data_IF_461215406054
#
_entry.id   IF_461215406054
#
_cell.length_a   1.000
_cell.length_b   1.000
_cell.length_c   1.000
_cell.angle_alpha   90.00
_cell.angle_beta   90.00
_cell.angle_gamma   90.00
#
_symmetry.space_group_name_H-M   'P 1'
#
loop_
_entity.id
_entity.type
_entity.pdbx_description
1 polymer ?
#
# COMPACT_ATOMS: atom_id res chain seq x y z
N UNK A 1 17.21 1.51 15.70
CA UNK A 1 16.77 0.65 14.75
C UNK A 1 16.46 0.72 13.84
N UNK A 2 17.22 -0.42 12.66
CA UNK A 2 17.06 -0.20 11.03
C UNK A 2 14.98 0.06 11.16
N UNK A 3 14.90 0.57 9.87
CA UNK A 3 13.30 0.65 8.96
C UNK A 3 13.52 0.27 7.83
N UNK A 4 12.99 -0.58 7.13
CA UNK A 4 12.95 -0.82 5.81
C UNK A 4 11.21 -0.34 5.10
N UNK A 5 11.51 0.34 4.08
CA UNK A 5 10.13 0.30 2.87
C UNK A 5 10.27 -0.60 2.07
N UNK A 6 9.00 -1.21 2.06
CA UNK A 6 8.59 -2.22 1.36
C UNK A 6 7.41 -1.34 0.37
N UNK A 7 7.80 -1.94 -1.33
CA UNK A 7 6.90 -1.25 -2.35
C UNK A 7 6.08 -2.27 -3.07
N UNK A 8 5.23 -2.22 -3.12
CA UNK A 8 4.26 -3.24 -4.25
C UNK A 8 4.06 -2.33 -5.57
N UNK A 9 4.90 -2.97 -6.42
CA UNK A 9 5.06 -2.65 -7.33
C UNK A 9 4.76 -3.84 -8.40
N UNK A 10 4.25 -5.09 -8.62
CA UNK A 10 3.87 -5.85 -8.83
C UNK A 10 2.34 -6.02 -9.95
N UNK A 11 1.53 -4.74 -9.56
CA UNK A 11 0.45 -4.61 -9.43
C UNK A 11 0.02 -4.89 -11.51
N UNK A 12 -0.54 -5.30 -12.02
CA UNK A 12 -0.97 -5.56 -13.70
C UNK A 12 -1.41 -3.60 -13.90
N UNK A 13 -1.85 -2.84 -13.58
CA UNK A 13 -2.82 -1.84 -14.28
C UNK A 13 -3.24 -1.67 -14.37
N UNK A 14 -4.96 -3.02 -15.02
CA UNK A 14 -5.64 -3.21 -16.41
C UNK A 14 -6.29 -1.82 -16.40
N UNK A 15 -6.59 -1.37 -15.01
CA UNK A 15 -7.51 -0.04 -15.17
C UNK A 15 -6.89 1.12 -16.35
N UNK A 16 -5.72 1.12 -16.10
CA UNK A 16 -4.88 2.01 -16.49
C UNK A 16 -4.14 2.19 -18.14
N UNK A 17 -4.26 0.85 -18.57
CA UNK A 17 -4.08 0.21 -19.36
C UNK A 17 -2.41 0.66 -20.18
N UNK A 18 -1.40 0.74 -18.89
CA UNK A 18 0.10 0.53 -18.98
C UNK A 18 0.25 0.24 -17.62
N UNK A 19 1.91 0.29 -17.72
CA UNK A 19 2.42 -0.01 -16.55
C UNK A 19 2.85 1.51 -15.75
N UNK A 20 1.34 1.70 -14.45
CA UNK A 20 1.40 2.86 -14.33
C UNK A 20 2.50 3.48 -13.22
N UNK A 21 3.33 2.09 -12.57
CA UNK A 21 4.26 2.21 -12.02
C UNK A 21 5.43 2.99 -11.93
N UNK A 22 5.52 3.11 -13.62
CA UNK A 22 6.96 3.54 -14.48
C UNK A 22 6.33 4.69 -15.68
N UNK A 23 5.30 5.39 -15.43
CA UNK A 23 4.91 6.40 -15.59
C UNK A 23 5.38 7.84 -15.16
N UNK A 24 5.99 8.39 -16.37
CA UNK A 24 6.59 9.81 -15.80
C UNK A 24 5.66 10.35 -15.87
N UNK A 25 5.60 11.36 -13.57
CA UNK A 25 4.75 12.43 -13.43
C UNK A 25 5.28 13.77 -13.83
N UNK A 26 6.33 14.11 -13.56
CA UNK A 26 7.13 15.39 -13.62
C UNK A 26 8.47 15.35 -13.72
N UNK A 27 9.01 15.60 -15.14
CA UNK A 27 10.51 15.39 -16.09
C UNK A 27 10.18 14.31 -16.14
N UNK A 28 11.46 13.39 -15.16
CA UNK A 28 11.45 11.90 -15.44
C UNK A 28 11.08 11.31 -14.31
N UNK A 29 10.54 12.04 -13.33
CA UNK A 29 10.00 11.47 -12.17
C UNK A 29 9.07 10.62 -11.94
N UNK A 30 8.67 9.63 -11.58
CA UNK A 30 7.71 8.70 -11.71
C UNK A 30 7.03 8.78 -9.98
N UNK A 31 5.81 8.74 -9.52
CA UNK A 31 5.38 9.26 -8.52
C UNK A 31 6.30 8.15 -7.17
N UNK A 32 6.43 6.92 -7.46
CA UNK A 32 6.73 6.23 -6.61
C UNK A 32 8.59 7.25 -6.08
N UNK A 33 8.93 7.89 -6.84
CA UNK A 33 10.58 8.34 -6.76
C UNK A 33 9.80 9.48 -5.44
N UNK A 34 8.99 9.98 -4.88
CA UNK A 34 8.39 10.93 -4.36
C UNK A 34 8.24 10.25 -2.93
N UNK A 35 7.70 9.06 -2.78
CA UNK A 35 7.51 8.00 -1.73
C UNK A 35 8.99 7.83 -1.29
N UNK A 36 9.95 6.99 -1.96
CA UNK A 36 11.40 6.62 -1.92
C UNK A 36 12.23 7.67 -1.05
N UNK A 37 11.88 8.90 -1.72
CA UNK A 37 12.40 10.59 -1.23
C UNK A 37 12.39 10.52 0.26
N UNK A 38 10.87 10.59 0.53
CA UNK A 38 10.11 10.86 1.72
C UNK A 38 10.52 9.69 2.80
N UNK A 39 10.42 8.41 2.45
CA UNK A 39 10.87 7.89 3.19
C UNK A 39 12.12 7.53 3.54
N UNK A 40 13.55 8.13 2.82
CA UNK A 40 14.58 8.06 3.28
C UNK A 40 14.63 9.08 4.50
N UNK A 41 14.17 10.33 3.83
CA UNK A 41 14.21 12.00 4.67
C UNK A 41 13.24 11.50 5.86
N UNK A 42 12.62 10.84 5.97
CA UNK A 42 11.97 9.92 7.63
C UNK A 42 12.81 8.68 8.22
N UNK A 43 13.89 9.10 7.81
CA UNK A 43 15.16 7.66 8.21
C UNK A 43 15.06 6.41 7.85
N UNK A 44 14.20 6.05 6.78
CA UNK A 44 14.49 4.52 6.35
C UNK A 44 15.56 4.22 5.86
N UNK A 45 16.32 2.90 6.22
CA UNK A 45 17.57 2.62 6.18
C UNK A 45 17.70 1.81 4.21
N UNK A 46 16.54 1.36 4.43
CA UNK A 46 16.58 0.47 2.91
C UNK A 46 15.01 0.60 2.17
N UNK A 47 14.93 0.39 0.73
CA UNK A 47 14.48 -0.36 0.13
C UNK A 47 14.07 -1.18 -0.26
N UNK A 48 13.00 -2.47 -0.50
CA UNK A 48 12.59 -3.38 -0.75
C UNK A 48 11.10 -3.43 -2.26
N UNK A 49 11.64 -3.73 -3.13
CA UNK A 49 10.55 -2.93 -3.87
C UNK A 49 9.88 -4.82 -4.41
N UNK A 50 8.75 -5.17 -4.62
CA UNK A 50 8.02 -6.30 -5.07
C UNK A 50 7.84 -5.81 -6.54
N UNK A 51 7.94 -6.68 -7.06
CA UNK A 51 7.85 -5.99 -8.99
C UNK A 51 7.56 -7.51 -9.50
N UNK A 52 6.95 -6.82 -10.98
CA UNK A 52 7.06 -8.13 -11.11
C UNK A 52 8.13 -8.20 -12.55
N UNK A 53 8.89 -9.94 -12.94
CA UNK A 53 10.00 -10.00 -13.61
C UNK A 53 10.02 -9.22 -15.27
N UNK A 54 8.85 -8.82 -15.85
CA UNK A 54 8.98 -8.10 -16.65
C UNK A 54 9.00 -6.46 -16.38
N UNK A 55 9.05 -5.93 -15.15
CA UNK A 55 8.98 -4.27 -14.79
C UNK A 55 10.87 -4.72 -14.41
N UNK A 56 10.92 -5.28 -14.26
CA UNK A 56 11.86 -5.21 -12.60
C UNK A 56 13.31 -5.00 -13.70
N UNK A 57 13.91 -4.75 -14.49
CA UNK A 57 15.06 -4.09 -15.35
C UNK A 57 14.55 -2.83 -15.39
N UNK A 58 13.49 -2.32 -15.86
CA UNK A 58 13.20 -0.81 -15.98
C UNK A 58 12.77 -0.11 -14.97
N UNK A 59 12.53 -0.69 -13.95
CA UNK A 59 12.24 0.00 -12.43
C UNK A 59 13.51 0.41 -11.84
N UNK A 60 14.65 -0.90 -12.09
CA UNK A 60 16.18 -0.47 -11.66
C UNK A 60 16.78 0.51 -12.67
N UNK A 61 16.51 0.10 -13.60
CA UNK A 61 17.63 1.28 -13.92
C UNK A 61 16.76 2.73 -14.20
N UNK A 62 15.86 2.81 -13.70
CA UNK A 62 14.82 4.36 -13.56
C UNK A 62 15.84 4.24 -11.87
N UNK A 63 15.33 3.76 -11.13
CA UNK A 63 15.54 4.21 -9.66
C UNK A 63 16.93 4.51 -9.16
N UNK A 64 18.46 3.76 -10.21
CA UNK A 64 19.52 3.52 -9.96
C UNK A 64 20.26 4.87 -10.47
N UNK A 65 19.39 5.73 -10.94
CA UNK A 65 19.88 6.94 -11.75
C UNK A 65 20.00 8.40 -10.74
N UNK A 66 18.36 7.57 -9.19
CA UNK A 66 18.72 8.75 -8.18
C UNK A 66 18.79 8.35 -7.10
N UNK A 67 18.82 6.74 -6.93
CA UNK A 67 19.48 6.66 -5.40
C UNK A 67 19.98 5.66 -5.25
N UNK A 68 20.57 5.36 -4.22
CA UNK A 68 22.28 4.75 -4.21
C UNK A 68 21.55 2.75 -4.03
N UNK A 69 22.26 2.36 -4.79
CA UNK A 69 22.28 0.78 -5.25
C UNK A 69 22.41 -0.22 -3.94
N UNK A 70 23.16 -0.05 -2.93
CA UNK A 70 23.37 -0.27 -1.81
C UNK A 70 22.28 -0.39 -1.05
N UNK A 71 21.27 0.41 -1.42
CA UNK A 71 19.79 0.76 -0.72
C UNK A 71 18.65 0.29 -0.92
N UNK A 72 18.50 -0.19 -2.24
CA UNK A 72 17.63 -0.50 -2.93
C UNK A 72 18.04 -2.49 -3.10
N UNK A 73 16.69 -2.94 -2.96
CA UNK A 73 16.37 -4.66 -3.22
C UNK A 73 15.44 -4.72 -4.15
N UNK A 74 14.91 -5.87 -4.99
CA UNK A 74 14.54 -6.27 -5.75
C UNK A 74 13.73 -7.71 -5.55
N UNK A 75 12.17 -7.90 -5.68
CA UNK A 75 12.35 -9.00 -5.63
C UNK A 75 11.29 -9.15 -6.38
N UNK A 76 10.99 -10.52 -7.15
CA UNK A 76 10.00 -10.95 -8.29
C UNK A 76 8.76 -11.46 -7.47
N UNK A 77 7.84 -11.25 -7.59
CA UNK A 77 6.30 -12.06 -6.91
C UNK A 77 6.28 -13.10 -8.03
N UNK A 78 5.88 -12.76 -9.03
CA UNK A 78 5.90 -13.86 -10.39
C UNK A 78 6.93 -15.45 -10.38
N UNK A 79 8.24 -14.91 -9.72
CA UNK A 79 8.92 -16.44 -9.09
C UNK A 79 9.01 -17.06 -8.38
N UNK A 80 7.83 -16.39 -7.05
CA UNK A 80 7.66 -16.66 -5.49
C UNK A 80 6.57 -17.60 -5.51
N UNK A 81 5.75 -17.44 -6.76
CA UNK A 81 4.20 -18.17 -6.96
C UNK A 81 4.40 -19.85 -6.51
N UNK A 82 3.76 -20.53 -5.86
CA UNK A 82 3.90 -21.90 -5.88
C UNK A 82 3.92 -22.81 -7.39
N UNK A 83 4.90 -23.61 -7.79
CA UNK A 83 5.26 -23.88 -9.08
C UNK A 83 4.31 -25.00 -9.90
N UNK A 84 3.37 -25.81 -8.73
CA UNK A 84 2.10 -26.47 -8.88
C UNK A 84 0.52 -25.54 -9.32
N UNK A 85 1.16 -24.25 -9.29
CA UNK A 85 -0.75 -24.00 -9.73
C UNK A 85 -0.21 -22.75 -10.91
N UNK A 86 -0.74 -23.23 -12.18
CA UNK A 86 -0.22 -22.10 -13.37
C UNK A 86 -1.59 -21.05 -13.17
N UNK A 87 -1.06 -19.78 -13.06
CA UNK A 87 -2.12 -18.51 -12.91
C UNK A 87 -1.04 -17.33 -13.92
N UNK A 88 -2.06 -16.58 -14.30
CA UNK A 88 -1.46 -15.27 -14.74
C UNK A 88 -1.70 -14.07 -13.91
N UNK A 89 -2.48 -14.26 -13.22
CA UNK A 89 -2.81 -13.18 -12.18
C UNK A 89 -1.92 -13.71 -10.75
N UNK A 90 -1.39 -12.52 -10.29
CA UNK A 90 -1.01 -12.60 -9.09
C UNK A 90 -1.74 -12.80 -7.86
N UNK A 91 -1.37 -13.42 -6.77
CA UNK A 91 -1.95 -14.02 -5.34
C UNK A 91 -2.33 -12.88 -4.89
N UNK A 92 -2.06 -11.68 -4.92
CA UNK A 92 -2.54 -10.48 -4.51
C UNK A 92 -1.94 -9.87 -3.05
N UNK A 93 -2.46 -8.79 -3.23
CA UNK A 93 -1.29 -7.89 -1.89
C UNK A 93 -0.55 -8.80 -0.84
N UNK A 94 -1.78 -9.37 -0.12
CA UNK A 94 -0.97 -10.50 0.92
C UNK A 94 -0.01 -11.74 0.16
N UNK A 95 0.17 -11.87 -0.50
CA UNK A 95 1.18 -12.78 -0.75
C UNK A 95 2.27 -12.27 -1.57
N UNK A 96 2.22 -10.87 -1.94
CA UNK A 96 3.24 -9.97 -2.09
C UNK A 96 4.51 -9.40 -0.90
N UNK A 97 3.57 -9.09 -0.01
CA UNK A 97 4.50 -8.96 1.38
C UNK A 97 4.90 -10.31 2.03
N UNK A 98 4.30 -11.48 1.65
CA UNK A 98 4.95 -12.71 2.25
C UNK A 98 6.27 -12.92 1.08
N UNK A 99 6.10 -12.77 0.00
CA UNK A 99 7.81 -12.78 -0.99
C UNK A 99 8.64 -11.92 -0.08
N UNK A 100 8.50 -11.50 1.05
CA UNK A 100 9.91 -10.61 1.64
C UNK A 100 10.27 -11.13 2.69
N UNK A 101 9.68 -12.27 3.19
CA UNK A 101 9.65 -12.68 4.37
C UNK A 101 11.39 -13.06 4.79
N UNK A 102 12.54 -13.25 3.49
CA UNK A 102 13.46 -13.76 3.62
C UNK A 102 14.74 -12.34 2.93
N UNK A 103 13.86 -11.58 2.59
CA UNK A 103 14.69 -9.84 2.31
C UNK A 103 14.69 -9.08 3.56
N UNK A 104 13.42 -8.98 4.26
CA UNK A 104 12.89 -7.97 5.55
C UNK A 104 13.53 -8.83 6.86
N UNK A 105 14.05 -8.29 7.55
CA UNK A 105 14.59 -8.92 9.20
C UNK A 105 14.72 -7.90 10.03
N UNK A 106 13.74 -6.81 9.92
CA UNK A 106 14.02 -5.59 10.61
C UNK A 106 12.10 -4.92 10.53
N UNK A 107 11.31 -4.12 11.80
CA UNK A 107 10.69 -3.47 10.89
C UNK A 107 10.40 -2.82 10.11
N UNK A 108 9.23 -2.81 9.39
CA UNK A 108 9.30 -2.14 7.84
C UNK A 108 8.02 -1.94 7.77
N UNK A 109 7.49 -0.55 6.73
CA UNK A 109 6.70 -0.03 6.18
C UNK A 109 5.93 -0.47 4.93
N UNK A 110 5.04 -0.81 4.51
CA UNK A 110 4.60 -1.47 2.98
C UNK A 110 3.75 -0.80 2.80
N UNK A 111 3.50 0.24 1.42
CA UNK A 111 3.15 0.48 0.66
C UNK A 111 2.87 0.66 -1.29
N UNK A 112 1.53 0.90 -1.76
CA UNK A 112 2.16 0.70 -3.00
C UNK A 112 2.60 1.94 -3.97
N UNK A 113 3.03 1.24 -5.31
CA UNK A 113 4.07 2.35 -5.73
C UNK A 113 3.55 3.03 -6.47
N UNK A 114 2.07 3.43 -7.03
CA UNK A 114 1.23 4.42 -7.61
C UNK A 114 0.79 5.00 -6.92
N UNK A 115 1.32 4.91 -5.87
CA UNK A 115 -0.06 6.23 -4.70
C UNK A 115 1.07 7.41 -4.04
N UNK A 116 0.67 8.84 -3.83
CA UNK A 116 1.38 9.33 -2.76
C UNK A 116 0.95 9.47 -1.55
N UNK A 117 1.84 9.20 -1.02
CA UNK A 117 1.21 9.45 0.55
C UNK A 117 1.56 10.92 1.14
N UNK A 118 2.73 11.66 0.89
CA UNK A 118 2.72 12.97 1.91
C UNK A 118 3.57 12.84 2.85
N UNK A 119 5.01 13.63 3.08
CA UNK A 119 6.15 12.96 3.70
C UNK A 119 5.93 12.88 5.31
N UNK A 120 5.21 13.48 5.85
CA UNK A 120 4.47 13.22 7.18
C UNK A 120 4.21 12.07 7.55
N UNK A 121 3.57 11.43 6.73
CA UNK A 121 2.54 10.19 6.67
C UNK A 121 4.11 8.50 7.20
N UNK A 122 5.07 9.04 6.60
CA UNK A 122 6.37 8.72 6.57
C UNK A 122 7.14 8.73 7.91
N UNK A 123 7.11 10.25 7.93
CA UNK A 123 8.02 10.78 9.87
C UNK A 123 7.14 9.78 10.84
N UNK A 124 5.36 9.65 10.79
CA UNK A 124 4.67 9.54 11.34
C UNK A 124 4.82 7.89 12.05
N UNK A 125 5.19 7.10 10.94
CA UNK A 125 5.04 5.52 10.92
C UNK A 125 6.37 5.74 10.98
N UNK A 126 7.43 6.01 10.70
CA UNK A 126 9.08 5.80 11.46
C UNK A 126 9.25 5.64 12.55
N UNK A 127 8.52 6.80 13.20
CA UNK A 127 8.83 7.36 14.63
C UNK A 127 7.85 5.95 15.55
N UNK A 128 6.50 5.46 14.69
CA UNK A 128 5.58 4.36 15.55
C UNK A 128 7.05 3.14 15.45
N UNK A 129 7.48 3.07 14.61
CA UNK A 129 8.31 1.90 14.29
C UNK A 129 9.21 1.60 14.87
N UNK A 130 10.04 2.74 15.08
CA UNK A 130 11.15 2.78 15.62
C UNK A 130 10.55 2.29 17.41
N UNK A 131 10.02 3.31 17.89
CA UNK A 131 9.27 3.16 19.57
C UNK A 131 8.67 1.60 19.60
N UNK A 132 8.17 0.96 19.04
CA UNK A 132 8.42 -0.54 18.94
C UNK A 132 7.34 -0.97 20.04
N UNK A 133 6.29 -1.38 19.64
CA UNK A 133 5.52 -2.19 20.84
C UNK A 133 5.16 -3.81 20.76
N UNK A 134 4.96 -4.48 21.21
CA UNK A 134 5.15 -5.91 21.46
C UNK A 134 4.05 -6.15 20.67
N UNK A 135 3.86 -6.99 20.08
CA UNK A 135 2.44 -7.19 19.03
C UNK A 135 1.88 -6.24 18.74
N UNK A 136 2.07 -5.46 18.21
CA UNK A 136 1.55 -3.65 17.85
C UNK A 136 2.03 -3.77 16.09
N UNK A 137 1.39 -3.63 15.38
CA UNK A 137 1.45 -3.35 13.95
C UNK A 137 0.36 -1.72 13.66
N UNK A 138 1.03 -1.03 12.81
CA UNK A 138 0.44 0.40 12.53
C UNK A 138 -0.11 0.93 11.15
N UNK A 139 -1.26 1.46 10.72
CA UNK A 139 -1.50 1.92 9.74
C UNK A 139 -2.21 3.50 9.72
N UNK A 140 -1.55 4.70 8.52
CA UNK A 140 -1.61 5.74 8.76
C UNK A 140 -3.58 5.32 8.32
N UNK A 141 -4.34 6.09 9.03
CA UNK A 141 -5.51 6.62 8.89
C UNK A 141 -5.58 8.06 8.12
N UNK A 142 -5.92 7.90 7.38
CA UNK A 142 -6.39 9.10 6.09
C UNK A 142 -7.78 8.98 6.38
N UNK A 143 -8.23 10.62 6.09
CA UNK A 143 -9.96 10.74 6.16
C UNK A 143 -10.38 10.59 4.48
N UNK A 144 -11.23 9.64 4.27
CA UNK A 144 -12.33 9.49 3.47
C UNK A 144 -12.52 10.62 2.09
N UNK A 145 -12.73 11.53 2.70
CA UNK A 145 -12.91 13.12 2.26
C UNK A 145 -11.38 13.32 1.56
N UNK A 146 -9.91 12.94 1.44
CA UNK A 146 -9.02 13.53 1.29
C UNK A 146 -8.28 12.25 0.19
N UNK A 147 -9.40 11.22 0.18
CA UNK A 147 -8.85 10.09 -0.38
C UNK A 147 -9.72 9.88 -1.62
N UNK A 148 -11.03 10.32 -2.42
CA UNK A 148 -11.67 10.23 -3.19
C UNK A 148 -11.18 11.02 -4.52
N UNK A 149 -11.87 10.65 -5.64
CA UNK A 149 -11.88 10.79 -6.72
C UNK A 149 -12.88 11.58 -7.73
N UNK A 150 -12.28 12.72 -8.23
CA UNK A 150 -13.20 13.26 -8.87
C UNK A 150 -13.75 13.11 -10.14
N UNK A 151 -12.80 12.08 -10.81
CA UNK A 151 -13.55 11.04 -11.84
C UNK A 151 -14.48 10.18 -11.90
N UNK A 152 -14.84 9.44 -10.71
CA UNK A 152 -15.61 8.70 -10.69
C UNK A 152 -15.31 8.21 -9.04
N UNK A 153 -15.95 6.29 -8.93
CA UNK A 153 -15.89 5.65 -7.58
C UNK A 153 -14.51 5.00 -8.12
N UNK A 154 -14.19 5.30 -6.10
CA UNK A 154 -12.96 4.63 -5.54
C UNK A 154 -12.97 3.23 -5.25
N UNK A 155 -11.95 2.45 -4.59
CA UNK A 155 -11.94 1.34 -3.67
C UNK A 155 -11.62 2.03 -2.98
N UNK A 156 -12.09 2.07 -1.17
CA UNK A 156 -11.44 2.13 0.31
C UNK A 156 -11.71 1.54 1.29
N UNK A 157 -10.50 0.76 1.71
CA UNK A 157 -11.13 0.01 3.08
C UNK A 157 -11.12 0.64 3.83
N UNK A 158 -12.51 0.62 4.65
CA UNK A 158 -13.23 1.59 5.52
C UNK A 158 -12.70 1.12 6.81
N UNK A 159 -12.57 1.79 7.48
CA UNK A 159 -11.77 1.07 9.08
C UNK A 159 -12.88 1.64 10.22
N UNK A 160 -13.09 0.91 10.59
CA UNK A 160 -13.33 1.01 11.90
C UNK A 160 -12.11 1.02 13.42
N UNK A 161 -12.94 1.88 13.90
CA UNK A 161 -11.15 2.39 15.09
C UNK A 161 -11.87 2.73 15.81
N UNK A 162 -11.94 2.33 17.38
CA UNK A 162 -11.69 2.39 18.59
C UNK A 162 -11.12 4.19 19.31
N UNK A 163 -11.86 4.32 20.54
CA UNK A 163 -10.90 5.47 21.19
C UNK A 163 -10.30 5.96 21.29
N UNK A 164 -9.29 4.43 21.48
CA UNK A 164 -7.93 4.71 21.34
C UNK A 164 -7.08 4.18 19.90
N UNK A 165 -7.98 4.94 19.36
CA UNK A 165 -7.36 4.52 17.75
C UNK A 165 -6.67 3.16 17.57
N UNK A 166 -7.32 2.10 18.04
CA UNK A 166 -6.93 0.85 17.77
C UNK A 166 -7.86 0.18 16.89
N UNK A 167 -7.33 -0.25 15.37
CA UNK A 167 -7.94 -1.18 14.42
C UNK A 167 -8.67 -2.06 14.93
N UNK A 168 -10.47 -2.30 14.80
CA UNK A 168 -11.36 -2.75 14.91
C UNK A 168 -11.81 -3.83 13.82
N UNK A 169 -11.84 -3.19 12.57
CA UNK A 169 -12.43 -3.61 11.25
C UNK A 169 -11.74 -2.80 10.59
N UNK A 170 -11.77 -3.71 8.81
CA UNK A 170 -11.69 -3.16 7.67
C UNK A 170 -12.75 -3.92 6.80
N UNK A 171 -13.09 -2.73 6.25
CA UNK A 171 -14.14 -3.13 5.33
C UNK A 171 -14.47 -2.47 3.42
N UNK A 172 -13.57 -3.13 3.39
CA UNK A 172 -13.49 -2.96 1.89
C UNK A 172 -14.41 -2.60 0.97
N UNK A 173 -15.06 -1.09 0.06
CA UNK A 173 -15.70 -0.88 -0.40
C UNK A 173 -15.53 -0.37 -1.97
N UNK A 174 -15.94 -0.98 -2.53
CA UNK A 174 -15.84 -1.07 -4.03
C UNK A 174 -15.67 -0.22 -5.09
N UNK A 175 -16.75 1.01 -4.79
CA UNK A 175 -17.62 1.61 -5.75
C UNK A 175 -18.19 3.31 -4.82
N UNK A 176 -17.34 3.56 -4.22
CA UNK A 176 -17.33 4.47 -3.29
C UNK A 176 -17.40 6.26 -4.00
N UNK A 177 -18.29 6.96 -4.06
CA UNK A 177 -18.44 8.00 -4.80
C UNK A 177 -18.89 9.43 -3.52
N UNK A 178 -18.46 10.23 -3.45
CA UNK A 178 -18.66 11.62 -3.09
C UNK A 178 -19.88 12.10 -3.47
N UNK A 179 -21.04 11.87 -2.62
CA UNK A 179 -22.41 12.44 -2.75
C UNK A 179 -23.07 13.73 -2.15
N UNK A 180 -22.33 14.09 -1.21
CA UNK A 180 -22.72 15.15 -0.82
C UNK A 180 -21.55 16.08 -0.16
N UNK A 181 -21.52 17.43 0.72
CA UNK A 181 -20.60 17.94 1.30
C UNK A 181 -19.52 17.20 1.77
N UNK A 182 -20.43 16.41 2.59
CA UNK A 182 -19.90 15.28 4.21
C UNK A 182 -20.14 14.11 4.14
N UNK A 183 -20.45 13.58 3.40
CA UNK A 183 -20.49 12.02 2.66
C UNK A 183 -20.29 11.63 1.51
N UNK A 184 -20.02 10.44 1.67
CA UNK A 184 -19.68 9.32 0.25
C UNK A 184 -20.20 8.34 0.12
N UNK A 185 -21.05 7.52 -0.96
CA UNK A 185 -21.95 6.46 -0.90
C UNK A 185 -21.49 5.41 -1.41
N UNK A 186 -21.18 4.31 -1.26
CA UNK A 186 -21.19 2.80 -1.48
C UNK A 186 -22.37 2.89 -2.24
N UNK A 187 -22.31 3.19 -4.73
CA UNK A 187 -23.36 2.97 -5.04
C UNK A 187 -23.61 1.22 -5.47
N UNK A 188 -23.03 0.00 -4.59
CA UNK A 188 -23.66 -1.38 -4.50
C UNK A 188 -24.53 -1.33 -3.64
N UNK A 189 -24.24 -0.88 -2.48
CA UNK A 189 -24.70 -0.89 -1.12
C UNK A 189 -25.89 0.20 -0.81
N UNK A 190 -25.63 1.26 -1.04
CA UNK A 190 -26.51 2.45 -1.04
C UNK A 190 -26.04 2.88 0.53
N UNK A 191 -25.11 2.53 0.98
CA UNK A 191 -24.67 3.07 2.42
C UNK A 191 -23.52 4.13 2.34
N UNK A 192 -24.31 4.90 3.16
CA UNK A 192 -23.37 6.18 3.43
C UNK A 192 -22.07 6.35 4.89
N UNK A 193 -21.12 6.90 4.25
CA UNK A 193 -19.61 7.41 5.23
C UNK A 193 -19.58 8.51 5.12
N UNK A 194 -19.47 9.43 6.61
CA UNK A 194 -18.60 10.70 6.69
C UNK A 194 -17.36 10.48 6.25
N UNK A 195 -16.91 11.50 5.28
CA UNK A 195 -16.04 12.49 4.78
C UNK A 195 -14.44 11.90 5.80
N UNK A 196 -15.01 12.65 7.49
CA UNK A 196 -13.87 11.69 8.18
C UNK A 196 -13.50 10.70 8.45
N UNK A 197 -14.61 9.29 8.24
CA UNK A 197 -14.57 7.93 8.09
C UNK A 197 -12.80 8.18 8.27
N UNK A 198 -12.02 7.36 8.58
CA UNK A 198 -10.83 6.23 8.71
C UNK A 198 -11.01 5.28 7.25
N UNK A 199 -9.89 5.77 6.50
CA UNK A 199 -9.72 4.54 5.68
C UNK A 199 -8.56 4.48 5.04
N UNK A 200 -7.79 3.38 5.00
CA UNK A 200 -6.72 2.65 4.77
C UNK A 200 -6.50 2.59 3.32
N UNK A 201 -4.73 3.07 2.98
CA UNK A 201 -4.55 3.02 1.43
C UNK A 201 -3.52 2.53 1.00
N UNK A 202 -3.65 1.18 2.08
CA UNK A 202 -2.02 0.12 1.57
C UNK A 202 -0.83 0.69 2.24
N UNK A 203 -0.91 1.78 3.92
CA UNK A 203 -0.10 2.39 4.63
C UNK A 203 0.30 1.31 5.76
N UNK A 204 0.70 0.46 5.48
CA UNK A 204 1.01 -0.74 7.15
C UNK A 204 2.36 -0.46 7.20
N UNK A 205 2.78 -0.46 8.85
CA UNK A 205 3.62 -0.64 9.35
C UNK A 205 3.57 -2.04 10.26
N UNK A 206 4.53 -2.79 10.14
CA UNK A 206 4.59 -3.99 10.62
C UNK A 206 5.88 -4.35 11.10
N UNK A 207 5.68 -5.14 12.53
CA UNK A 207 7.21 -6.32 12.78
C UNK A 207 7.34 -7.52 11.38
N UNK A 208 8.67 -8.38 11.99
CA UNK A 208 8.28 -9.52 11.14
C UNK A 208 7.69 -10.64 11.71
N UNK A 209 6.70 -9.84 12.55
CA UNK A 209 6.08 -11.03 12.76
C UNK A 209 4.82 -11.29 12.44
N UNK A 210 4.37 -10.05 11.29
CA UNK A 210 3.46 -10.28 10.20
C UNK A 210 3.56 -12.10 9.02
N UNK A 211 4.84 -11.58 8.84
CA UNK A 211 5.45 -12.75 8.22
C UNK A 211 5.21 -14.79 8.72
N UNK A 212 5.14 -14.62 10.09
CA UNK A 212 4.62 -15.57 11.02
C UNK A 212 3.34 -15.98 11.23
N UNK A 213 2.66 -15.40 10.93
CA UNK A 213 1.32 -14.95 11.01
C UNK A 213 0.46 -15.72 9.64
N UNK A 214 1.36 -15.08 8.20
CA UNK A 214 0.79 -14.70 7.12
C UNK A 214 0.88 -15.99 6.25
N UNK A 215 2.19 -17.07 6.61
CA UNK A 215 2.45 -18.18 5.68
C UNK A 215 1.61 -18.99 6.13
N UNK A 216 1.11 -19.93 7.14
CA UNK A 216 -0.13 -20.72 7.19
C UNK A 216 -1.25 -20.11 6.70
N UNK A 217 -1.56 -19.05 7.02
CA UNK A 217 -2.92 -18.59 6.29
C UNK A 217 -2.92 -18.59 5.30
N UNK A 218 -1.50 -17.92 4.56
CA UNK A 218 -1.73 -18.04 3.15
C UNK A 218 -1.69 -19.67 2.39
N UNK A 219 -0.83 -20.74 2.62
CA UNK A 219 -0.83 -21.81 2.59
C UNK A 219 -2.53 -22.37 2.87
N UNK A 220 -3.47 -21.94 3.88
CA UNK A 220 -4.21 -22.45 4.34
C UNK A 220 -5.57 -21.87 2.84
N UNK A 221 -5.01 -20.33 2.42
CA UNK A 221 -5.82 -20.10 1.76
C UNK A 221 -6.15 -20.70 0.13
N UNK A 222 -4.26 -20.72 -0.48
CA UNK A 222 -4.47 -21.52 -1.53
C UNK A 222 -4.93 -23.16 -1.74
N UNK A 223 -4.98 -23.63 -0.54
CA UNK A 223 -5.44 -25.18 -0.56
C UNK A 223 -6.86 -24.86 -1.08
N UNK A 224 -7.56 -23.82 -0.09
CA UNK A 224 -9.53 -23.54 -0.38
C UNK A 224 -9.60 -23.48 -1.49
N UNK A 225 -8.88 -22.19 -2.36
CA UNK A 225 -8.97 -21.48 -3.60
C UNK A 225 -7.94 -22.49 -4.60
N UNK A 226 -7.79 -23.72 -4.90
CA UNK A 226 -6.54 -24.10 -5.62
C UNK A 226 -6.66 -23.88 -7.08
N UNK A 227 -8.88 -23.63 -7.08
CA UNK A 227 -9.38 -24.10 -8.67
C UNK A 227 -9.77 -22.89 -9.25
N UNK A 228 -9.41 -21.65 -8.29
CA UNK A 228 -10.31 -20.44 -8.51
C UNK A 228 -9.03 -19.20 -9.24
N UNK A 229 -8.83 -19.01 -10.38
CA UNK A 229 -7.71 -18.09 -11.05
C UNK A 229 -8.12 -16.89 -10.73
N UNK A 230 -8.90 -16.03 -9.91
CA UNK A 230 -9.35 -14.75 -9.56
C UNK A 230 -9.09 -14.66 -8.09
N UNK A 231 -8.92 -15.88 -7.46
CA UNK A 231 -8.93 -15.49 -6.02
C UNK A 231 -7.71 -14.75 -6.18
N UNK A 232 -7.95 -13.64 -4.71
CA UNK A 232 -6.46 -13.17 -4.39
C UNK A 232 -6.32 -12.89 -2.80
N UNK A 233 -5.23 -13.21 -2.10
CA UNK A 233 -4.68 -13.25 -1.08
C UNK A 233 -4.59 -11.48 -0.62
N UNK A 234 -5.22 -10.88 0.10
CA UNK A 234 -5.13 -9.68 0.11
C UNK A 234 -4.11 -9.14 1.81
N UNK A 235 -3.51 -8.33 2.20
CA UNK A 235 -3.33 -7.96 3.13
C UNK A 235 -4.33 -7.39 4.20
N UNK A 236 -5.14 -6.61 3.99
CA UNK A 236 -6.73 -6.75 5.09
C UNK A 236 -6.85 -7.90 5.93
N UNK A 237 -7.03 -9.22 4.83
CA UNK A 237 -7.21 -10.14 5.50
C UNK A 237 -5.82 -10.75 6.63
N UNK A 238 -4.74 -10.62 6.00
CA UNK A 238 -3.63 -10.75 7.51
C UNK A 238 -3.76 -9.83 8.43
N UNK A 239 -4.50 -8.71 8.19
CA UNK A 239 -4.60 -7.71 9.57
C UNK A 239 -5.50 -8.25 10.38
N UNK A 240 -6.43 -8.66 9.73
CA UNK A 240 -8.07 -8.73 9.96
C UNK A 240 -7.43 -10.55 11.04
N UNK A 241 -6.92 -11.05 10.56
CA UNK A 241 -6.09 -12.72 11.33
C UNK A 241 -5.39 -12.36 12.85
N UNK A 242 -4.28 -11.43 11.96
CA UNK A 242 -3.51 -10.91 13.25
C UNK A 242 -4.51 -10.08 14.46
N UNK A 243 -5.34 -9.43 14.37
CA UNK A 243 -6.22 -8.86 15.51
C UNK A 243 -6.39 -9.82 16.08
N UNK A 244 -7.29 -11.40 15.21
CA UNK A 244 -7.65 -12.39 16.20
C UNK A 244 -7.10 -13.00 16.57
N UNK A 245 -5.48 -12.98 16.46
CA UNK A 245 -4.25 -13.33 17.15
C UNK A 245 -3.62 -12.80 18.24
N UNK A 246 -4.88 -11.35 18.86
CA UNK A 246 -4.31 -10.74 19.96
C UNK A 246 -3.57 -9.25 19.36
N UNK A 247 -3.17 -9.52 18.16
CA UNK A 247 -2.21 -8.00 17.91
C UNK A 247 -2.83 -6.98 17.85
N UNK A 248 -2.32 -5.57 18.23
CA UNK A 248 -3.20 -4.59 17.95
C UNK A 248 -2.55 -3.98 17.12
N UNK A 249 -3.14 -2.82 16.25
CA UNK A 249 -2.83 -2.08 15.12
C UNK A 249 -3.54 -0.82 15.44
N UNK A 250 -2.68 -0.08 15.43
CA UNK A 250 -2.73 1.25 15.56
C UNK A 250 -3.20 2.29 14.84
N UNK A 251 -3.75 2.99 14.73
CA UNK A 251 -4.24 3.95 13.18
C UNK A 251 -3.87 5.23 13.94
N UNK A 252 -2.99 5.59 13.15
CA UNK A 252 -2.17 6.68 13.04
C UNK A 252 -3.26 7.90 12.31
N UNK A 253 -3.80 8.68 12.61
CA UNK A 253 -4.68 10.08 12.30
C UNK A 253 -3.75 10.51 11.36
N UNK A 254 -3.42 10.84 9.88
CA UNK A 254 -3.24 11.71 9.10
C UNK A 254 -4.11 12.90 8.24
N UNK A 255 -4.13 14.01 8.70
CA UNK A 255 -4.73 15.10 7.33
C UNK A 255 -3.91 15.14 5.92
N UNK A 256 -2.82 14.50 5.74
CA UNK A 256 -2.13 14.68 4.79
C UNK A 256 -3.38 13.92 3.40
N UNK A 257 -3.07 14.67 2.39
CA UNK A 257 -3.97 14.23 1.30
C UNK A 257 -3.07 13.45 0.22
N UNK A 258 -3.76 12.18 0.22
CA UNK A 258 -3.71 10.82 -0.30
C UNK A 258 -3.90 11.44 -2.28
N UNK A 259 -3.53 11.07 -2.60
CA UNK A 259 -3.70 10.34 -4.54
C UNK A 259 -2.66 9.40 -5.22
N UNK A 260 -3.87 9.10 -5.91
CA UNK A 260 -2.79 8.60 -7.02
C UNK A 260 -3.78 7.79 -8.30
N UNK A 261 -3.06 6.92 -9.07
CA UNK A 261 -3.46 6.67 -10.55
C UNK A 261 -3.83 5.54 -10.35
N UNK A 262 -5.74 5.68 -10.51
CA UNK A 262 -6.57 4.85 -10.79
C UNK A 262 -7.27 4.84 -12.46
N UNK A 263 -7.35 5.69 -12.98
CA UNK A 263 -7.66 6.05 -14.21
C UNK A 263 -6.37 6.97 -14.93
N UNK A 264 -6.46 6.38 -16.39
CA UNK A 264 -5.41 7.50 -17.16
C UNK A 264 -6.00 9.00 -17.01
N UNK A 265 -7.54 9.56 -16.39
CA UNK A 265 -7.69 11.07 -16.56
C UNK A 265 -7.02 11.54 -15.07
N UNK A 266 -6.65 10.30 -14.07
CA UNK A 266 -6.21 10.78 -12.61
C UNK A 266 -4.45 11.44 -12.75
N UNK A 267 -4.01 10.89 -14.51
CA UNK A 267 -2.71 11.89 -14.74
C UNK A 267 -2.81 12.88 -14.72
N UNK A 268 -3.33 14.25 -14.89
CA UNK A 268 -3.40 15.05 -14.80
C UNK A 268 -3.43 15.99 -13.77
N UNK A 269 -4.47 14.89 -12.77
CA UNK A 269 -4.41 15.55 -11.38
C UNK A 269 -3.74 15.51 -11.03
N UNK A 270 -3.13 13.90 -10.94
CA UNK A 270 -1.70 13.36 -10.10
C UNK A 270 -0.37 15.18 -10.64
N UNK A 271 0.20 15.18 -11.75
CA UNK A 271 0.72 16.15 -11.83
C UNK A 271 0.62 17.63 -11.38
N UNK A 272 -0.74 17.89 -11.64
CA UNK A 272 -0.96 19.56 -11.00
C UNK A 272 -0.61 19.27 -9.24
N UNK A 273 -1.03 18.36 -8.65
CA UNK A 273 -0.85 18.47 -7.46
C UNK A 273 0.71 17.94 -6.99
N UNK A 274 1.56 16.82 -7.71
CA UNK A 274 2.82 16.88 -7.79
C UNK A 274 3.75 18.43 -8.20
N UNK A 275 3.33 19.47 -8.63
CA UNK A 275 4.18 20.78 -9.39
C UNK A 275 3.78 21.39 -7.72
N UNK A 276 2.68 21.52 -7.59
CA UNK A 276 2.24 21.95 -6.00
C UNK A 276 2.75 21.28 -4.51
N UNK A 277 3.59 20.41 -4.90
CA UNK A 277 4.28 19.35 -3.77
C UNK A 277 5.74 20.05 -3.93
N UNK A 278 5.89 20.14 -5.07
CA UNK A 278 7.60 20.81 -5.62
C UNK A 278 7.64 22.45 -5.26
N UNK A 279 6.81 23.15 -5.27
CA UNK A 279 6.87 24.56 -5.24
C UNK A 279 6.81 24.94 -3.46
N UNK A 280 6.45 24.00 -2.79
CA UNK A 280 6.38 24.01 -1.29
C UNK A 280 7.72 23.20 -0.70
N UNK A 281 8.41 23.00 -1.33
CA UNK A 281 9.38 22.34 -1.05
C UNK A 281 10.72 23.37 -1.21
#
# INVERSE_FOLDING_TARGET
MKITLAVLAAGLGSRFGADKQIVPIYGDSILLDYSIADAFAAGFDNVVLIVRSEIEAQMKAHLLKKFPEEKLSFVCQDTMTPKEIERKKPWGTGHALLCLKDQIHNPFLIINADDFYGAHSFEMIAEALRKGKEKTFFSAGYRLGNTLSENGTVSRGICTVSEDHHLISIEERTKLLKTGENEATDERTGERFPLTSFVSMNFWGFTTDIFQLGVPLFEAFIAEHKGDPKAEFYIPTLVSHAIAQGYVVEVVPTEAVWFGMTYQEDLEVVRREIERVNREK
#
